data_IF_050543169244
#
_entry.id   IF_050543169244
#
_cell.length_a   1.000
_cell.length_b   1.000
_cell.length_c   1.000
_cell.angle_alpha   90.00
_cell.angle_beta   90.00
_cell.angle_gamma   90.00
#
_symmetry.space_group_name_H-M   'P 1'
#
loop_
_entity.id
_entity.type
_entity.pdbx_description
1 polymer ?
#
# COMPACT_ATOMS: atom_id res chain seq x y z
N UNK A 1 -8.09 32.61 32.07
CA UNK A 1 -7.58 31.65 32.10
C UNK A 1 -6.91 31.12 31.32
N UNK A 2 -5.81 31.16 31.66
CA UNK A 2 -4.11 30.60 30.99
C UNK A 2 -3.89 29.34 31.36
N UNK A 3 -3.51 28.82 30.30
CA UNK A 3 -2.29 27.38 30.80
C UNK A 3 -0.98 27.81 31.36
N UNK A 4 -0.92 27.03 32.35
CA UNK A 4 0.84 27.24 32.57
C UNK A 4 1.73 27.09 31.30
N UNK A 5 2.99 27.56 31.99
CA UNK A 5 3.82 27.40 30.72
C UNK A 5 4.11 26.01 30.10
N UNK A 6 4.32 26.36 29.12
CA UNK A 6 4.53 24.93 28.47
C UNK A 6 3.23 23.93 28.09
N UNK A 7 2.34 24.49 28.13
CA UNK A 7 0.70 24.06 28.26
C UNK A 7 0.19 24.90 26.88
N UNK A 8 -0.50 24.14 26.14
CA UNK A 8 -1.93 24.95 25.34
C UNK A 8 -2.77 24.47 25.56
N UNK A 9 -4.01 26.03 25.22
CA UNK A 9 -5.14 25.54 25.30
C UNK A 9 -5.49 24.82 24.73
N UNK A 10 -6.10 23.42 25.13
CA UNK A 10 -6.99 22.28 24.12
C UNK A 10 -8.49 22.92 24.24
N UNK A 11 -9.20 21.91 23.48
CA UNK A 11 -11.21 22.13 23.35
C UNK A 11 -11.32 21.78 24.68
N UNK A 12 -12.72 22.15 25.39
CA UNK A 12 -13.26 22.22 26.64
C UNK A 12 -12.49 22.80 27.66
N UNK A 13 -11.74 23.69 28.20
CA UNK A 13 -11.14 24.32 28.49
C UNK A 13 -9.87 23.66 29.47
N UNK A 14 -9.54 22.40 28.59
CA UNK A 14 -8.32 21.71 28.80
C UNK A 14 -7.17 22.15 28.28
N UNK A 15 -5.78 21.82 29.38
CA UNK A 15 -4.57 22.28 28.70
C UNK A 15 -3.63 20.71 28.50
N UNK A 16 -3.09 21.17 27.57
CA UNK A 16 -2.36 19.64 26.68
C UNK A 16 -0.89 20.46 26.48
N UNK A 17 0.24 19.61 26.76
CA UNK A 17 1.62 20.42 26.46
C UNK A 17 1.97 20.06 25.44
N UNK A 18 2.76 21.17 25.02
CA UNK A 18 3.23 21.91 23.81
C UNK A 18 3.76 20.82 22.78
N UNK A 19 3.40 20.78 21.71
CA UNK A 19 3.88 19.16 20.85
C UNK A 19 5.37 19.89 20.13
N UNK A 20 6.42 19.38 20.28
CA UNK A 20 7.64 19.63 19.42
C UNK A 20 7.46 20.03 17.92
N UNK A 21 8.47 21.12 17.58
CA UNK A 21 8.81 21.51 16.54
C UNK A 21 7.97 20.67 15.44
N UNK A 22 8.78 19.22 15.31
CA UNK A 22 9.20 17.90 14.73
C UNK A 22 7.37 17.54 14.65
N UNK A 23 6.59 17.64 15.44
CA UNK A 23 5.39 17.03 16.03
C UNK A 23 4.03 17.96 15.59
N UNK A 24 3.10 17.40 14.36
CA UNK A 24 2.20 18.01 14.61
C UNK A 24 1.25 17.27 15.59
N UNK A 25 0.27 18.32 16.41
CA UNK A 25 -0.71 17.79 17.40
C UNK A 25 -2.31 17.32 16.74
N UNK A 26 -2.81 16.17 16.78
CA UNK A 26 -3.97 15.98 16.09
C UNK A 26 -4.86 15.15 17.44
N UNK A 27 -5.56 15.55 17.09
CA UNK A 27 -7.24 14.93 18.01
C UNK A 27 -7.88 14.28 17.47
N UNK A 28 -8.31 13.31 17.91
CA UNK A 28 -8.95 11.86 17.68
C UNK A 28 -10.36 11.87 18.59
N UNK A 29 -11.26 10.83 18.50
CA UNK A 29 -12.37 11.00 19.28
C UNK A 29 -11.80 10.30 20.43
N UNK A 30 -10.59 9.81 20.40
CA UNK A 30 -10.35 9.17 21.92
C UNK A 30 -9.09 9.26 22.51
N UNK A 31 -8.68 10.78 22.28
CA UNK A 31 -7.65 11.89 22.56
C UNK A 31 -7.03 12.63 22.00
N UNK A 32 -5.89 13.34 22.59
CA UNK A 32 -4.84 14.54 21.98
C UNK A 32 -4.03 13.62 21.85
N UNK A 33 -3.19 13.51 20.67
CA UNK A 33 -1.88 12.95 20.19
C UNK A 33 -0.79 13.96 19.84
N UNK A 34 0.62 13.79 19.92
CA UNK A 34 1.36 14.57 18.81
C UNK A 34 1.78 13.48 18.03
N UNK A 35 1.67 13.65 16.70
CA UNK A 35 2.25 12.66 15.56
C UNK A 35 3.93 13.09 14.81
N UNK A 36 4.29 12.35 14.69
CA UNK A 36 5.60 12.95 13.54
C UNK A 36 5.04 13.24 12.27
N UNK A 37 5.85 14.52 12.00
CA UNK A 37 5.99 14.90 10.46
C UNK A 37 5.81 14.04 9.40
N UNK A 38 7.03 13.71 9.19
CA UNK A 38 7.55 12.72 8.50
C UNK A 38 6.90 11.38 8.67
N UNK A 39 6.27 10.85 9.47
CA UNK A 39 6.14 9.26 9.26
C UNK A 39 5.02 8.96 10.67
N UNK A 40 3.92 8.74 10.41
CA UNK A 40 2.37 8.94 10.85
C UNK A 40 2.46 7.44 11.98
N UNK A 41 3.79 6.74 11.85
CA UNK A 41 3.96 5.65 13.08
C UNK A 41 4.53 6.26 14.31
N UNK A 42 5.59 7.04 14.09
CA UNK A 42 5.44 7.89 15.47
C UNK A 42 4.72 8.52 16.27
N UNK A 43 4.31 8.18 17.01
CA UNK A 43 2.98 9.15 18.33
C UNK A 43 3.00 8.96 19.35
N UNK A 44 2.89 9.57 20.34
CA UNK A 44 2.58 9.73 21.71
C UNK A 44 1.60 10.36 22.33
N UNK A 45 0.61 10.02 23.08
CA UNK A 45 -0.62 11.06 23.32
C UNK A 45 -0.33 11.49 24.42
N UNK A 46 -1.26 12.20 24.75
CA UNK A 46 -1.00 13.74 25.52
C UNK A 46 -2.68 13.18 26.26
N UNK A 47 -2.56 13.65 27.86
CA UNK A 47 -3.52 13.91 28.51
C UNK A 47 -3.89 15.04 28.72
N UNK A 48 -5.29 15.58 28.29
CA UNK A 48 -6.04 17.09 28.47
C UNK A 48 -6.51 16.83 30.22
N UNK A 49 -5.39 17.82 30.84
CA UNK A 49 -5.66 18.28 32.00
C UNK A 49 -6.81 19.65 31.79
N UNK A 50 -7.27 19.59 33.29
CA UNK A 50 -8.07 20.42 33.46
C UNK A 50 -7.31 22.25 33.65
N UNK A 51 -8.00 22.95 33.14
CA UNK A 51 -7.39 24.77 33.48
C UNK A 51 -7.06 24.75 34.85
N UNK A 52 -8.20 24.38 35.91
CA UNK A 52 -7.94 24.99 37.30
C UNK A 52 -7.56 23.25 37.98
N UNK A 53 -6.56 23.01 37.52
CA UNK A 53 -5.95 21.86 38.14
C UNK A 53 -4.66 21.69 38.40
N UNK A 54 -4.45 20.64 39.71
CA UNK A 54 -3.22 20.63 40.71
C UNK A 54 -1.67 21.19 40.33
N UNK A 55 -1.15 21.89 40.35
CA UNK A 55 0.52 22.02 39.47
C UNK A 55 0.76 20.72 39.68
N UNK A 56 0.79 19.76 40.64
CA UNK A 56 1.77 18.70 40.35
C UNK A 56 0.97 17.65 39.03
N UNK A 57 0.07 17.86 38.63
CA UNK A 57 -0.62 16.85 37.74
C UNK A 57 0.12 17.18 36.52
N UNK A 58 0.14 19.05 36.64
CA UNK A 58 1.08 19.64 35.39
C UNK A 58 2.70 18.67 34.94
N UNK A 59 3.18 19.08 36.43
CA UNK A 59 4.27 18.67 36.46
C UNK A 59 4.27 16.93 35.68
N UNK A 60 3.77 16.24 36.29
CA UNK A 60 3.84 14.50 36.06
C UNK A 60 3.99 14.28 34.67
N UNK A 61 2.53 14.95 34.00
CA UNK A 61 2.26 15.23 32.51
C UNK A 61 3.95 15.38 31.66
N UNK A 62 4.05 16.83 32.26
CA UNK A 62 5.30 17.08 31.56
C UNK A 62 6.26 15.86 31.96
N UNK A 63 6.69 15.82 32.76
CA UNK A 63 7.84 14.63 33.32
C UNK A 63 7.22 13.09 31.96
N UNK A 64 6.44 12.73 32.42
CA UNK A 64 5.58 11.16 31.20
C UNK A 64 5.76 12.20 29.69
N UNK A 65 5.65 13.21 29.86
CA UNK A 65 5.62 13.58 28.28
C UNK A 65 7.07 13.40 27.78
N UNK A 66 8.00 13.67 28.22
CA UNK A 66 9.36 13.66 28.31
C UNK A 66 10.12 13.12 28.26
N UNK A 67 9.78 11.85 28.90
CA UNK A 67 10.06 10.33 28.82
C UNK A 67 9.83 9.64 27.87
N UNK A 68 8.72 9.77 27.52
CA UNK A 68 7.96 9.23 25.99
C UNK A 68 8.31 9.59 24.92
N UNK A 69 8.82 11.39 24.84
CA UNK A 69 9.64 11.43 23.71
C UNK A 69 11.31 11.31 23.39
N UNK A 70 11.75 10.98 24.55
CA UNK A 70 13.02 10.44 24.74
C UNK A 70 13.19 9.25 24.33
N UNK A 71 12.14 8.30 24.30
CA UNK A 71 11.78 6.66 23.99
C UNK A 71 11.82 6.78 22.28
N UNK A 72 10.94 7.42 22.02
CA UNK A 72 10.35 7.76 20.47
C UNK A 72 11.52 8.33 20.00
N UNK A 73 12.01 9.27 20.21
CA UNK A 73 13.46 9.96 19.49
C UNK A 73 14.92 8.91 18.94
N UNK A 74 14.80 7.89 20.17
CA UNK A 74 15.75 6.93 20.06
C UNK A 74 15.38 5.49 18.84
N UNK A 75 13.83 5.60 19.07
CA UNK A 75 13.30 5.02 18.57
C UNK A 75 13.20 4.93 16.81
N UNK A 76 13.27 6.29 16.33
CA UNK A 76 13.15 7.21 15.35
C UNK A 76 15.02 7.33 14.84
N UNK A 77 15.60 7.61 15.79
CA UNK A 77 16.58 6.75 15.72
C UNK A 77 17.64 5.68 14.92
N UNK A 78 17.26 4.87 15.75
CA UNK A 78 17.52 3.04 15.27
C UNK A 78 16.65 2.95 14.33
N UNK A 79 15.74 3.37 13.82
CA UNK A 79 14.79 2.70 12.51
C UNK A 79 15.23 3.87 11.16
N UNK A 80 16.07 4.71 11.84
CA UNK A 80 16.64 5.55 10.73
C UNK A 80 18.10 4.76 10.19
N UNK A 81 18.74 4.05 11.14
CA UNK A 81 20.13 3.64 10.73
C UNK A 81 19.81 2.18 10.57
N UNK A 82 18.78 1.59 11.03
CA UNK A 82 18.85 0.15 10.28
C UNK A 82 17.95 0.48 8.84
N UNK A 83 17.78 1.20 8.63
CA UNK A 83 16.85 1.51 7.12
C UNK A 83 17.92 1.73 6.41
N UNK A 84 18.88 2.53 6.69
CA UNK A 84 20.32 3.13 5.96
C UNK A 84 21.39 2.06 5.81
N UNK A 85 21.26 0.81 6.93
CA UNK A 85 22.14 -0.14 6.79
C UNK A 85 21.34 -1.27 5.73
N UNK A 86 20.08 -1.21 5.47
CA UNK A 86 19.31 -2.40 4.61
C UNK A 86 19.97 -1.66 3.45
N UNK A 87 19.44 -0.72 3.31
CA UNK A 87 20.28 0.51 2.09
C UNK A 87 21.07 0.12 0.99
N UNK A 88 22.04 0.26 2.28
CA UNK A 88 23.82 -0.03 2.29
C UNK A 88 23.74 -1.50 1.70
N UNK A 89 23.05 -2.37 2.50
CA UNK A 89 23.14 -3.86 1.87
C UNK A 89 22.74 -4.23 0.49
N UNK A 90 21.67 -3.51 0.33
CA UNK A 90 21.31 -4.05 -1.21
C UNK A 90 21.36 -2.90 -2.13
N UNK A 91 22.43 -2.05 -1.83
CA UNK A 91 23.56 -1.16 -2.83
C UNK A 91 24.50 -2.65 -2.87
N UNK A 92 24.91 -2.58 -2.09
CA UNK A 92 26.41 -3.84 -2.28
C UNK A 92 25.97 -5.12 -2.49
N UNK A 93 25.07 -5.32 -2.50
CA UNK A 93 24.73 -7.07 -3.29
C UNK A 93 23.78 -7.27 -4.06
N UNK A 94 24.10 -7.08 -5.41
CA UNK A 94 23.00 -7.72 -6.08
C UNK A 94 23.29 -8.92 -6.39
N UNK A 95 24.39 -9.94 -6.18
CA UNK A 95 25.11 -11.07 -6.00
C UNK A 95 24.44 -12.10 -5.30
N UNK A 96 24.76 -11.66 -4.04
CA UNK A 96 24.04 -12.71 -2.74
C UNK A 96 23.11 -12.71 -2.29
N UNK A 97 21.92 -12.30 -3.14
CA UNK A 97 20.48 -12.65 -3.04
C UNK A 97 20.07 -14.04 -3.29
N UNK A 98 20.96 -14.10 -4.90
CA UNK A 98 20.71 -14.85 -5.42
C UNK A 98 21.24 -16.91 -4.46
N UNK A 99 22.49 -16.51 -4.34
CA UNK A 99 22.79 -17.80 -3.68
C UNK A 99 22.01 -18.18 -1.87
N UNK A 100 21.54 -16.68 -1.30
CA UNK A 100 20.46 -17.09 -0.32
C UNK A 100 19.23 -17.63 -0.58
N UNK A 101 18.66 -16.97 -2.02
CA UNK A 101 17.40 -17.32 -2.60
C UNK A 101 17.62 -18.57 -2.65
N UNK A 102 18.76 -18.87 -3.80
CA UNK A 102 19.23 -20.62 -4.28
C UNK A 102 19.01 -21.80 -2.50
N UNK A 103 19.61 -21.36 -1.45
CA UNK A 103 19.71 -22.14 -0.70
C UNK A 103 18.35 -22.23 -0.16
N UNK A 104 17.88 -21.31 0.23
CA UNK A 104 16.39 -21.18 0.42
C UNK A 104 15.46 -21.72 -0.20
N UNK A 105 15.41 -21.92 -1.25
CA UNK A 105 14.57 -22.87 -2.57
C UNK A 105 15.31 -24.41 -2.30
N UNK A 106 16.38 -24.50 -2.16
CA UNK A 106 16.31 -26.33 -2.06
C UNK A 106 16.62 -26.37 -0.31
N UNK A 107 16.21 -25.72 0.75
CA UNK A 107 15.66 -25.93 2.22
C UNK A 107 14.20 -26.18 1.79
N UNK A 108 13.49 -25.26 0.92
CA UNK A 108 11.99 -25.46 0.96
C UNK A 108 11.85 -26.67 0.16
N UNK A 109 12.40 -27.15 -0.98
CA UNK A 109 12.33 -28.30 -1.57
C UNK A 109 12.39 -29.64 -0.48
N UNK A 110 13.07 -29.51 0.38
CA UNK A 110 13.55 -30.63 1.34
C UNK A 110 12.49 -30.57 2.05
N UNK A 111 12.16 -29.11 2.71
CA UNK A 111 10.73 -29.34 3.28
C UNK A 111 9.64 -30.12 2.94
N UNK A 112 9.41 -29.66 1.62
CA UNK A 112 7.97 -29.57 0.79
C UNK A 112 8.07 -31.34 0.00
N UNK A 113 9.41 -31.87 0.12
CA UNK A 113 9.80 -33.59 -0.22
C UNK A 113 9.17 -34.32 1.29
N UNK A 114 9.38 -33.58 2.82
CA UNK A 114 9.21 -34.26 3.73
C UNK A 114 7.60 -34.34 3.92
N UNK A 115 7.02 -32.62 3.62
CA UNK A 115 5.89 -32.67 3.54
C UNK A 115 5.00 -34.28 2.55
N UNK A 116 5.64 -33.83 1.56
CA UNK A 116 4.53 -34.78 0.55
C UNK A 116 5.23 -36.22 0.88
N UNK A 117 6.02 -36.60 1.66
CA UNK A 117 6.34 -38.31 2.53
C UNK A 117 5.26 -37.98 3.69
N UNK A 118 4.66 -36.87 3.86
CA UNK A 118 3.79 -37.20 5.51
C UNK A 118 2.42 -36.18 5.25
N UNK A 119 2.05 -36.29 4.10
CA UNK A 119 0.73 -36.56 3.16
C UNK A 119 0.18 -37.65 3.33
N UNK A 120 -0.53 -38.38 3.61
CA UNK A 120 -1.28 -39.44 3.55
C UNK A 120 -1.48 -39.06 1.84
N UNK A 121 -1.45 -40.77 1.10
CA UNK A 121 -2.19 -40.86 -0.07
C UNK A 121 -3.65 -40.35 -0.14
N UNK A 122 -3.77 -39.16 -0.66
CA UNK A 122 -4.73 -38.93 -1.25
C UNK A 122 -5.27 -39.62 -2.14
N UNK A 123 -6.53 -40.20 -2.07
CA UNK A 123 -7.22 -41.17 -2.70
C UNK A 123 -7.10 -40.60 -4.11
N UNK A 124 -6.57 -41.47 -5.14
CA UNK A 124 -6.42 -40.85 -6.39
C UNK A 124 -8.03 -39.97 -6.61
N UNK A 125 -7.86 -38.87 -6.44
CA UNK A 125 -9.05 -37.51 -7.01
C UNK A 125 -9.31 -38.32 -8.33
N UNK A 126 -10.50 -39.25 -8.80
CA UNK A 126 -11.00 -39.69 -10.08
C UNK A 126 -10.48 -38.43 -10.89
N UNK A 127 -9.59 -38.40 -12.15
CA UNK A 127 -9.61 -37.55 -12.75
C UNK A 127 -10.68 -37.02 -13.28
N UNK A 128 -11.05 -35.99 -13.65
CA UNK A 128 -12.59 -35.32 -14.16
C UNK A 128 -12.89 -35.80 -15.47
N UNK A 129 -13.47 -36.40 -16.28
CA UNK A 129 -13.10 -37.89 -17.37
C UNK A 129 -12.77 -36.47 -18.14
N UNK A 130 -12.89 -35.51 -18.39
CA UNK A 130 -12.48 -34.60 -19.63
C UNK A 130 -11.60 -33.55 -18.90
N UNK A 131 -10.31 -33.58 -18.35
CA UNK A 131 -9.40 -32.21 -18.40
C UNK A 131 -9.09 -32.08 -19.26
N UNK A 132 -8.57 -33.13 -20.27
CA UNK A 132 -8.17 -32.72 -21.87
C UNK A 132 -9.81 -32.30 -23.07
N UNK A 133 -10.56 -32.16 -22.28
CA UNK A 133 -11.97 -31.65 -23.45
C UNK A 133 -11.89 -30.05 -22.67
N UNK A 134 -12.08 -30.02 -20.72
CA UNK A 134 -11.78 -28.64 -20.47
C UNK A 134 -10.76 -27.96 -21.04
N UNK A 135 -9.68 -28.20 -21.61
CA UNK A 135 -7.97 -27.89 -21.92
C UNK A 135 -8.51 -27.75 -23.00
N UNK A 136 -9.34 -28.40 -24.07
CA UNK A 136 -9.53 -27.86 -25.58
C UNK A 136 -10.42 -26.83 -25.28
N UNK A 137 -11.64 -27.00 -24.86
CA UNK A 137 -12.37 -25.81 -24.53
C UNK A 137 -11.89 -24.93 -23.88
N UNK A 138 -10.53 -24.43 -23.17
CA UNK A 138 -9.99 -23.31 -23.21
C UNK A 138 -8.84 -22.99 -24.63
N UNK A 139 -8.30 -23.73 -25.06
CA UNK A 139 -7.51 -23.76 -26.27
C UNK A 139 -8.16 -23.02 -27.35
N UNK A 140 -9.82 -23.95 -27.58
CA UNK A 140 -10.47 -23.32 -28.06
C UNK A 140 -11.28 -21.99 -28.03
N UNK A 141 -11.37 -21.34 -27.00
CA UNK A 141 -11.11 -20.32 -26.74
C UNK A 141 -10.56 -19.07 -27.89
N UNK A 142 -10.55 -19.21 -28.88
CA UNK A 142 -10.22 -19.02 -29.82
C UNK A 142 -9.58 -17.26 -29.59
N UNK A 143 -7.71 -17.74 -30.37
CA UNK A 143 -7.21 -16.44 -30.18
C UNK A 143 -7.89 -15.06 -31.13
N UNK A 144 -8.46 -15.22 -32.02
CA UNK A 144 -9.26 -14.03 -32.62
C UNK A 144 -10.71 -13.40 -31.56
N UNK A 145 -10.82 -14.56 -30.61
CA UNK A 145 -11.36 -13.18 -29.64
C UNK A 145 -10.62 -12.66 -28.47
N UNK A 146 -9.39 -12.97 -28.48
CA UNK A 146 -8.41 -12.03 -27.95
C UNK A 146 -7.88 -11.00 -28.19
N UNK A 147 -8.12 -11.37 -29.62
CA UNK A 147 -7.13 -10.14 -30.68
C UNK A 147 -8.35 -8.95 -30.58
N UNK A 148 -9.84 -9.33 -30.89
CA UNK A 148 -11.00 -8.72 -30.94
C UNK A 148 -10.77 -7.82 -29.55
N UNK A 149 -10.86 -8.23 -28.55
CA UNK A 149 -10.58 -7.83 -27.38
C UNK A 149 -9.70 -6.92 -27.03
N UNK A 150 -8.54 -7.13 -27.92
CA UNK A 150 -7.24 -6.09 -27.58
C UNK A 150 -7.49 -5.07 -28.71
N UNK A 151 -7.85 -5.26 -29.99
CA UNK A 151 -8.60 -3.89 -30.56
C UNK A 151 -9.63 -3.29 -30.18
N UNK A 152 -10.51 -3.36 -29.30
CA UNK A 152 -11.43 -2.99 -28.72
C UNK A 152 -11.53 -2.19 -27.93
N UNK A 153 -10.04 -2.37 -26.79
CA UNK A 153 -9.24 -2.26 -25.74
C UNK A 153 -8.64 -0.60 -26.19
N UNK A 154 -7.57 -1.19 -27.45
CA UNK A 154 -6.91 0.20 -27.71
C UNK A 154 -7.93 1.15 -28.47
N UNK A 155 -8.84 1.00 -29.01
CA UNK A 155 -9.83 1.74 -29.41
C UNK A 155 -10.38 2.67 -28.58
N UNK A 156 -10.60 2.32 -27.13
CA UNK A 156 -10.94 3.27 -26.50
C UNK A 156 -10.17 4.44 -26.00
N UNK A 157 -8.57 3.90 -25.61
CA UNK A 157 -7.58 4.24 -25.17
C UNK A 157 -6.81 5.45 -26.22
N UNK A 158 -7.55 4.96 -27.72
CA UNK A 158 -6.73 5.82 -28.55
C UNK A 158 -8.10 6.98 -28.43
N UNK A 159 -8.86 6.68 -28.32
CA UNK A 159 -10.36 7.87 -28.29
C UNK A 159 -10.28 8.76 -27.03
N UNK A 160 -10.16 8.34 -25.77
CA UNK A 160 -9.69 9.06 -24.33
C UNK A 160 -8.14 9.56 -24.80
N UNK A 161 -7.24 9.41 -25.81
CA UNK A 161 -6.22 10.20 -25.73
C UNK A 161 -6.62 11.16 -26.63
N UNK A 162 -6.95 10.94 -27.88
CA UNK A 162 -7.54 11.85 -28.30
C UNK A 162 -8.26 13.59 -27.68
N UNK A 163 -9.32 12.60 -26.59
CA UNK A 163 -10.11 13.89 -26.21
C UNK A 163 -9.16 14.53 -25.05
N UNK A 164 -7.37 14.04 -25.21
CA UNK A 164 -6.29 14.81 -23.72
C UNK A 164 -5.50 15.85 -24.87
N UNK A 165 -5.74 15.60 -26.14
CA UNK A 165 -4.58 16.34 -27.13
C UNK A 165 -5.42 17.45 -27.87
N UNK A 166 -6.48 17.03 -28.18
CA UNK A 166 -7.22 17.75 -29.50
C UNK A 166 -8.63 18.49 -28.97
N UNK A 167 -8.74 19.95 -29.24
CA UNK A 167 -10.09 20.45 -28.59
C UNK A 167 -11.45 19.79 -28.76
N UNK A 168 -12.27 19.89 -28.20
CA UNK A 168 -13.63 19.13 -28.17
C UNK A 168 -14.27 19.15 -29.67
N UNK A 169 -14.18 20.21 -30.20
CA UNK A 169 -15.27 20.54 -31.13
C UNK A 169 -14.48 20.28 -32.67
N UNK A 170 -13.10 19.21 -32.83
CA UNK A 170 -12.98 18.48 -33.17
C UNK A 170 -12.54 16.76 -32.88
N UNK A 171 -12.18 16.82 -31.43
CA UNK A 171 -12.65 15.05 -31.29
C UNK A 171 -13.61 14.56 -31.22
N UNK A 172 -14.86 15.21 -30.94
CA UNK A 172 -16.17 14.09 -31.25
C UNK A 172 -15.84 14.13 -32.79
N UNK A 173 -15.81 14.54 -33.86
CA UNK A 173 -15.84 13.95 -35.01
C UNK A 173 -14.95 12.71 -35.40
N UNK A 174 -13.61 12.92 -34.94
CA UNK A 174 -12.33 12.01 -35.08
C UNK A 174 -13.28 11.05 -33.93
N UNK A 175 -13.45 10.61 -33.30
CA UNK A 175 -13.66 9.48 -31.89
C UNK A 175 -15.10 8.87 -33.12
N UNK A 176 -16.10 9.45 -33.14
CA UNK A 176 -16.51 9.19 -34.36
C UNK A 176 -16.46 8.33 -35.27
N UNK A 177 -15.93 8.89 -36.23
CA UNK A 177 -14.94 8.01 -37.64
C UNK A 177 -14.33 6.90 -37.39
N UNK A 178 -13.76 7.02 -35.86
CA UNK A 178 -12.87 6.02 -35.25
C UNK A 178 -13.07 4.83 -34.66
N UNK A 179 -14.91 4.77 -33.95
CA UNK A 179 -15.93 3.76 -34.01
C UNK A 179 -16.09 3.60 -35.00
N UNK A 180 -16.83 4.04 -36.01
CA UNK A 180 -17.41 3.25 -37.12
C UNK A 180 -16.42 2.68 -37.76
N UNK A 181 -14.91 2.91 -37.71
CA UNK A 181 -13.95 1.88 -38.78
C UNK A 181 -13.97 0.78 -37.80
N UNK A 182 -13.62 0.87 -36.45
CA UNK A 182 -13.56 -0.48 -35.53
C UNK A 182 -14.47 -0.81 -35.46
N UNK A 183 -15.71 -0.44 -35.04
CA UNK A 183 -16.97 -1.80 -35.38
C UNK A 183 -16.88 -2.33 -37.06
N UNK A 184 -16.44 -1.68 -38.12
CA UNK A 184 -16.73 -2.75 -39.28
C UNK A 184 -15.42 -3.90 -39.31
N UNK A 185 -14.10 -3.00 -38.83
CA UNK A 185 -13.17 -3.86 -38.71
C UNK A 185 -13.48 -5.34 -37.73
N UNK A 186 -14.00 -4.91 -36.73
CA UNK A 186 -14.48 -6.31 -35.65
C UNK A 186 -15.37 -7.18 -35.92
N UNK A 187 -16.42 -6.76 -36.87
CA UNK A 187 -17.52 -7.41 -38.10
C UNK A 187 -16.70 -8.35 -38.90
N UNK A 188 -15.44 -7.81 -39.60
CA UNK A 188 -14.87 -8.13 -40.43
C UNK A 188 -14.04 -9.71 -40.18
N UNK A 189 -13.36 -9.05 -39.31
CA UNK A 189 -12.09 -10.42 -38.42
C UNK A 189 -13.04 -11.24 -37.64
N UNK A 190 -14.46 -10.98 -37.03
CA UNK A 190 -15.65 -11.89 -36.55
C UNK A 190 -16.15 -12.55 -37.47
N UNK A 191 -16.32 -12.46 -38.70
CA UNK A 191 -16.78 -12.98 -40.11
C UNK A 191 -15.70 -14.22 -40.50
N UNK A 192 -14.63 -13.98 -40.27
CA UNK A 192 -13.50 -14.87 -40.89
C UNK A 192 -12.80 -16.01 -39.67
#
# INVERSE_FOLDING_TARGET
MSCPTGFVLGLNNSCHVTCPQDFKYVQSSGGSSCVYTSNNQYSFSLNDLPVAGNASSFTDEQARVGSALTELLTKIQADTLASQQLHMMERSNPTGSYGVIQSQHAAIDKLDSAIAALKPPRQPTQPYPDINLLREMVNASDSKTFLLLQIAAFTVFVCIFLYLILPKEFAHFIVFLILCSTVAVGISLSST
#
